data_IF_322048549877
#
_entry.id   IF_322048549877
#
_cell.length_a   1.000
_cell.length_b   1.000
_cell.length_c   1.000
_cell.angle_alpha   90.00
_cell.angle_beta   90.00
_cell.angle_gamma   90.00
#
_symmetry.space_group_name_H-M   'P 1'
#
loop_
_entity.id
_entity.type
_entity.pdbx_description
1 polymer ?
#
# COMPACT_ATOMS: atom_id res chain seq x y z
N UNK A 1 6.24 -10.98 -8.66
CA UNK A 1 4.87 -9.74 -8.44
C UNK A 1 3.89 -10.59 -8.12
N UNK A 2 3.39 -10.57 -7.16
CA UNK A 2 2.09 -10.74 -6.62
C UNK A 2 1.17 -10.70 -7.53
N UNK A 3 0.17 -11.28 -7.48
CA UNK A 3 -1.33 -11.03 -7.94
C UNK A 3 -1.65 -9.80 -7.23
N UNK A 4 -1.83 -10.17 -6.31
CA UNK A 4 -2.42 -9.05 -5.20
C UNK A 4 -1.66 -9.07 -3.95
N UNK A 5 -1.55 -7.72 -3.59
CA UNK A 5 -1.31 -7.54 -1.77
C UNK A 5 -1.84 -6.45 -0.81
N UNK A 6 -1.82 -6.27 0.45
CA UNK A 6 -2.51 -5.50 1.32
C UNK A 6 -1.30 -4.46 1.73
N UNK A 7 -1.58 -2.91 1.71
CA UNK A 7 -0.51 -1.69 2.26
C UNK A 7 -1.43 -0.89 2.29
N UNK A 8 -0.76 0.20 2.87
CA UNK A 8 -1.83 1.39 3.36
C UNK A 8 -1.96 2.38 2.40
N UNK A 9 -2.42 2.86 2.62
CA UNK A 9 -3.45 3.91 1.51
C UNK A 9 -2.58 4.89 1.65
N UNK A 10 -1.48 5.33 2.37
CA UNK A 10 -0.56 6.08 2.34
C UNK A 10 0.30 6.49 3.75
N UNK A 11 1.05 8.06 4.15
CA UNK A 11 0.93 8.37 5.19
C UNK A 11 -0.80 8.35 5.66
N UNK A 12 -0.23 8.33 7.64
CA UNK A 12 -1.20 8.70 7.89
C UNK A 12 -0.90 8.69 9.49
N UNK A 13 -1.70 9.12 10.31
CA UNK A 13 -1.42 8.96 12.09
C UNK A 13 -2.42 8.64 12.60
N UNK A 14 -2.55 7.88 14.44
CA UNK A 14 -3.57 7.76 15.09
C UNK A 14 -2.22 8.16 16.16
N UNK A 15 -3.31 8.50 17.40
CA UNK A 15 -2.96 8.73 18.76
C UNK A 15 -3.83 8.34 19.69
N UNK A 16 -3.50 7.26 20.92
CA UNK A 16 -4.23 6.98 22.03
C UNK A 16 -2.99 7.04 23.26
N UNK A 17 -4.07 7.51 24.32
CA UNK A 17 -3.70 7.29 25.44
C UNK A 17 -3.49 6.76 26.43
N UNK A 18 -2.62 6.09 27.35
CA UNK A 18 -2.79 4.60 28.10
C UNK A 18 -2.12 5.09 29.18
N UNK A 19 -2.91 5.17 30.77
CA UNK A 19 -2.35 5.39 31.54
C UNK A 19 -1.33 6.65 31.84
N UNK A 20 -1.91 7.65 31.31
CA UNK A 20 -1.31 9.05 31.27
C UNK A 20 -0.17 9.21 29.84
N UNK A 21 0.03 8.13 30.11
CA UNK A 21 1.31 7.88 28.07
C UNK A 21 0.69 7.91 26.98
N UNK A 22 1.09 8.87 26.40
CA UNK A 22 0.73 9.05 25.05
C UNK A 22 1.36 8.45 23.91
N UNK A 23 0.79 7.92 22.95
CA UNK A 23 1.08 6.79 22.07
C UNK A 23 0.61 7.29 20.57
N UNK A 24 1.60 8.34 19.48
CA UNK A 24 1.23 8.46 18.33
C UNK A 24 1.64 7.81 17.64
N UNK A 25 1.00 6.77 17.01
CA UNK A 25 1.12 5.75 15.64
C UNK A 25 1.17 7.07 14.25
N UNK A 26 2.80 6.75 13.77
CA UNK A 26 2.96 7.32 12.27
C UNK A 26 2.83 6.15 11.72
N UNK A 27 2.15 5.91 10.08
CA UNK A 27 2.16 5.03 9.43
C UNK A 27 2.46 5.78 7.76
N UNK A 28 3.36 4.90 7.32
CA UNK A 28 3.19 5.35 5.48
C UNK A 28 3.71 3.82 5.05
N UNK A 29 3.76 3.84 3.51
CA UNK A 29 4.53 2.84 2.47
C UNK A 29 5.33 3.44 2.39
N UNK A 30 6.25 2.30 2.08
CA UNK A 30 7.47 1.95 2.13
C UNK A 30 8.09 1.12 1.61
N UNK A 31 8.17 1.49 0.17
CA UNK A 31 8.75 0.00 -1.10
C UNK A 31 10.53 -0.14 -1.23
N UNK A 32 10.87 0.49 0.09
CA UNK A 32 12.58 0.28 0.18
C UNK A 32 12.69 0.41 1.49
N UNK A 33 14.33 -0.26 1.65
CA UNK A 33 14.60 0.01 3.26
C UNK A 33 14.99 1.85 3.32
N UNK A 34 15.64 2.19 2.19
CA UNK A 34 15.72 4.24 2.32
C UNK A 34 14.62 4.71 2.51
N UNK A 35 14.16 4.25 1.81
CA UNK A 35 12.51 5.01 2.44
C UNK A 35 12.00 4.66 3.67
N UNK A 36 11.48 3.56 4.45
CA UNK A 36 11.59 3.46 5.52
C UNK A 36 12.65 4.18 6.75
N UNK A 37 13.77 4.24 6.63
CA UNK A 37 15.12 4.86 7.03
C UNK A 37 14.66 6.17 7.48
N UNK A 38 14.44 6.49 6.14
CA UNK A 38 13.53 8.19 5.83
C UNK A 38 12.57 8.64 6.79
N UNK A 39 11.71 7.74 6.28
CA UNK A 39 10.62 8.24 7.33
C UNK A 39 10.70 7.94 9.27
N UNK A 40 11.34 6.70 8.94
CA UNK A 40 11.32 6.98 10.78
C UNK A 40 12.27 8.34 11.25
N UNK A 41 13.55 8.82 10.30
CA UNK A 41 13.99 9.93 10.61
C UNK A 41 13.61 11.03 10.48
N UNK A 42 12.75 11.33 10.03
CA UNK A 42 11.23 12.50 9.88
C UNK A 42 10.71 12.35 11.48
N UNK A 43 10.05 11.09 11.29
CA UNK A 43 9.44 11.47 12.18
C UNK A 43 10.10 11.54 13.91
N UNK A 44 11.57 10.25 13.63
CA UNK A 44 12.55 11.21 14.98
C UNK A 44 12.80 12.61 15.38
N UNK A 45 12.87 13.60 14.00
CA UNK A 45 13.04 14.44 13.95
C UNK A 45 12.06 15.25 14.38
N UNK A 46 11.01 15.11 14.27
CA UNK A 46 9.31 15.87 14.41
C UNK A 46 9.34 15.68 15.86
N UNK A 47 9.73 14.55 16.35
CA UNK A 47 9.33 14.59 18.39
C UNK A 47 10.85 14.16 18.97
N UNK A 48 11.84 14.73 18.57
CA UNK A 48 13.09 14.84 18.97
C UNK A 48 13.08 14.56 20.81
N UNK A 49 12.03 15.38 21.33
CA UNK A 49 11.65 15.33 22.58
C UNK A 49 10.71 14.51 23.02
N UNK A 50 10.58 13.58 22.53
CA UNK A 50 9.64 12.15 22.67
C UNK A 50 10.57 10.88 23.62
N UNK A 51 9.74 10.10 24.54
CA UNK A 51 10.61 9.32 25.36
C UNK A 51 11.35 8.18 24.81
N UNK A 52 10.16 7.88 23.19
CA UNK A 52 11.10 6.43 22.80
C UNK A 52 9.92 7.05 21.56
N UNK A 53 10.75 6.51 20.02
CA UNK A 53 10.41 6.36 18.41
C UNK A 53 10.81 4.92 18.51
N UNK A 54 9.96 3.96 18.98
CA UNK A 54 9.90 2.87 18.31
C UNK A 54 9.36 2.85 16.65
N UNK A 55 10.13 1.38 16.20
CA UNK A 55 9.44 1.32 14.47
C UNK A 55 9.65 0.15 14.12
N UNK A 56 8.75 -0.36 13.33
CA UNK A 56 8.82 -1.53 12.93
C UNK A 56 7.94 -1.35 11.08
N UNK A 57 9.07 -2.42 10.46
CA UNK A 57 8.38 -2.34 8.73
C UNK A 57 8.24 -3.76 8.17
N UNK A 58 7.82 -3.95 7.32
CA UNK A 58 7.74 -4.78 6.01
C UNK A 58 7.97 -4.40 4.61
N UNK A 59 9.18 -5.09 3.71
CA UNK A 59 9.84 -4.48 2.84
C UNK A 59 9.79 -6.15 1.93
N UNK A 60 8.91 -5.83 0.75
CA UNK A 60 9.33 -6.74 -0.01
C UNK A 60 7.68 -7.39 -0.54
N UNK A 61 7.92 -7.85 -1.35
CA UNK A 61 6.59 -9.09 -1.94
C UNK A 61 6.68 -10.44 -0.91
N UNK A 62 7.94 -10.81 -0.45
CA UNK A 62 7.77 -11.87 0.23
C UNK A 62 8.05 -11.82 1.61
N UNK A 63 8.33 -10.45 2.02
CA UNK A 63 8.78 -9.71 3.65
C UNK A 63 9.83 -10.39 3.22
N UNK A 64 11.11 -9.56 2.35
CA UNK A 64 12.43 -9.68 2.14
C UNK A 64 12.96 -8.78 3.22
N UNK A 65 12.47 -7.91 3.57
CA UNK A 65 12.90 -6.97 4.77
C UNK A 65 12.52 -6.99 5.95
N UNK A 66 12.52 -7.24 7.42
CA UNK A 66 12.00 -6.88 8.84
C UNK A 66 12.31 -6.55 9.29
N UNK A 67 12.34 -5.55 10.18
CA UNK A 67 13.00 -4.40 11.21
C UNK A 67 12.17 -4.13 12.35
N UNK A 68 12.31 -4.28 13.37
CA UNK A 68 11.73 -4.06 14.86
C UNK A 68 12.68 -3.42 15.61
N UNK A 69 12.54 -2.30 15.83
CA UNK A 69 13.49 -1.15 17.16
C UNK A 69 12.48 -0.79 17.96
N UNK A 70 13.22 -1.28 19.42
CA UNK A 70 12.88 -0.38 20.65
C UNK A 70 13.32 0.83 20.90
N UNK A 71 14.17 1.25 20.67
CA UNK A 71 14.46 2.99 20.53
C UNK A 71 14.49 3.03 22.18
N UNK A 72 14.70 2.05 22.62
CA UNK A 72 15.51 2.51 24.36
C UNK A 72 14.20 2.08 24.97
N UNK A 73 13.06 1.48 24.95
CA UNK A 73 12.21 0.46 25.42
C UNK A 73 13.05 -0.92 25.83
N UNK A 74 12.43 -1.93 27.08
CA UNK A 74 12.67 -3.13 27.34
C UNK A 74 12.57 -3.73 25.85
N UNK A 75 13.88 -4.62 25.79
CA UNK A 75 14.13 -5.49 24.60
C UNK A 75 12.92 -6.48 24.33
N UNK A 76 12.40 -6.05 22.93
CA UNK A 76 10.96 -6.42 22.54
C UNK A 76 9.70 -6.37 22.89
N UNK A 77 9.51 -5.39 23.68
CA UNK A 77 8.35 -4.87 24.12
C UNK A 77 7.59 -3.86 23.41
N UNK A 78 8.00 -3.33 22.15
CA UNK A 78 7.70 -2.25 21.42
C UNK A 78 7.81 -2.79 20.13
N UNK A 79 9.11 -2.72 19.48
CA UNK A 79 8.98 -2.96 17.93
C UNK A 79 8.69 -4.27 17.22
N UNK A 80 9.01 -5.92 18.18
CA UNK A 80 8.52 -6.71 17.58
C UNK A 80 6.74 -6.76 18.00
N UNK A 81 5.87 -6.32 18.79
CA UNK A 81 5.10 -5.88 18.75
C UNK A 81 3.94 -5.53 17.82
N UNK A 82 4.51 -4.36 17.42
CA UNK A 82 4.53 -3.25 16.22
C UNK A 82 4.48 -4.44 14.35
N UNK A 83 5.59 -5.10 14.72
CA UNK A 83 5.90 -5.75 13.48
C UNK A 83 4.88 -7.02 12.97
N UNK A 84 4.36 -7.81 14.66
CA UNK A 84 3.59 -8.93 14.20
C UNK A 84 2.64 -8.41 13.67
N UNK A 85 2.16 -7.04 14.97
CA UNK A 85 0.69 -6.70 14.01
C UNK A 85 0.71 -6.16 12.08
N UNK A 86 1.67 -5.84 12.03
CA UNK A 86 1.74 -5.58 10.52
C UNK A 86 1.87 -7.18 9.60
N UNK A 87 2.45 -8.35 10.12
CA UNK A 87 2.27 -9.40 9.41
C UNK A 87 0.99 -10.11 9.81
N UNK A 88 0.48 -10.04 10.82
CA UNK A 88 -0.90 -10.40 11.01
C UNK A 88 -2.17 -9.66 10.16
N UNK A 89 -1.84 -9.01 9.45
CA UNK A 89 -3.05 -7.93 8.64
C UNK A 89 -2.17 -8.33 7.27
N UNK A 90 -1.38 -9.21 7.02
CA UNK A 90 -0.53 -9.72 6.07
C UNK A 90 0.06 -8.13 4.83
N UNK A 91 0.35 -6.74 5.72
CA UNK A 91 0.74 -5.98 4.99
C UNK A 91 2.01 -5.91 4.47
N UNK A 92 2.15 -5.89 3.12
CA UNK A 92 3.66 -5.35 2.62
C UNK A 92 3.91 -4.10 2.66
N UNK A 93 4.82 -3.83 1.87
CA UNK A 93 5.76 -2.57 2.20
C UNK A 93 5.01 -1.05 2.78
N UNK A 94 5.07 -1.64 4.17
CA UNK A 94 4.27 -1.17 5.39
C UNK A 94 6.01 -0.08 6.08
N UNK A 95 6.00 0.70 6.37
CA UNK A 95 6.84 1.09 8.08
C UNK A 95 5.89 2.11 8.98
N UNK A 96 5.79 1.65 10.06
CA UNK A 96 5.03 2.49 11.07
C UNK A 96 6.36 2.98 12.24
N UNK A 97 6.03 4.02 12.52
CA UNK A 97 7.34 4.40 13.71
C UNK A 97 5.47 4.77 15.38
N UNK A 98 6.01 4.46 16.22
CA UNK A 98 5.05 4.85 17.49
C UNK A 98 5.85 5.57 18.32
N UNK A 99 5.59 7.13 18.31
CA UNK A 99 6.48 7.57 19.08
C UNK A 99 5.30 7.92 20.55
N UNK A 100 6.14 7.71 21.70
CA UNK A 100 5.55 7.67 23.51
C UNK A 100 6.36 8.86 23.60
N UNK A 101 5.32 9.85 24.82
CA UNK A 101 5.49 10.85 25.85
C UNK A 101 4.89 10.20 27.00
N UNK A 102 6.26 9.59 27.59
CA UNK A 102 5.84 8.81 29.22
C UNK A 102 4.90 9.61 30.28
N UNK A 103 3.81 9.21 30.94
CA UNK A 103 3.03 9.53 31.43
C UNK A 103 3.27 10.04 33.06
N UNK A 104 4.61 9.24 33.31
CA UNK A 104 4.85 9.29 34.85
C UNK A 104 4.26 7.76 35.44
N UNK A 105 3.81 6.77 35.11
CA UNK A 105 3.19 5.85 35.80
C UNK A 105 3.92 4.72 34.52
N UNK A 106 4.72 3.73 35.20
CA UNK A 106 5.13 2.46 34.03
C UNK A 106 4.21 1.39 33.63
N UNK A 107 3.95 0.72 32.69
CA UNK A 107 2.96 -0.55 32.12
C UNK A 107 3.13 -1.07 32.17
N UNK A 108 5.28 -1.42 32.92
CA UNK A 108 5.56 -3.38 32.74
C UNK A 108 5.29 -3.45 31.68
N UNK A 109 6.25 -4.93 31.10
CA UNK A 109 6.74 -4.96 29.82
C UNK A 109 5.28 -5.76 28.99
N UNK A 110 4.42 -6.62 29.57
CA UNK A 110 3.05 -6.97 28.99
C UNK A 110 2.28 -6.00 29.02
N UNK A 111 2.61 -4.37 29.30
CA UNK A 111 1.47 -3.15 29.42
C UNK A 111 2.09 -2.79 28.00
N UNK A 112 3.20 -2.52 28.18
CA UNK A 112 3.96 -2.20 26.75
C UNK A 112 3.68 -2.97 25.35
N UNK A 113 3.91 -4.24 25.38
CA UNK A 113 3.71 -5.05 24.36
C UNK A 113 2.07 -4.59 23.70
N UNK A 114 1.05 -4.75 24.76
CA UNK A 114 -0.41 -4.23 24.24
C UNK A 114 -0.45 -2.64 24.10
N UNK A 115 0.14 -1.89 24.82
CA UNK A 115 -0.05 -0.59 23.96
C UNK A 115 0.60 -0.18 23.30
N UNK A 116 1.96 -0.66 22.23
CA UNK A 116 2.70 -0.68 20.94
C UNK A 116 1.38 -1.59 20.04
N UNK A 117 1.38 -2.60 20.10
CA UNK A 117 0.40 -3.21 18.84
C UNK A 117 -0.90 -2.50 19.11
N UNK A 118 -1.30 -2.17 20.30
CA UNK A 118 -2.44 -1.37 19.59
C UNK A 118 -2.81 -0.14 19.26
N UNK A 119 -1.74 0.48 19.46
CA UNK A 119 -1.64 2.33 18.84
C UNK A 119 -0.98 1.75 16.95
N UNK A 120 -0.53 0.74 16.57
CA UNK A 120 -0.75 -0.19 15.12
C UNK A 120 -2.24 -0.48 14.66
N UNK A 121 -2.30 -1.13 15.37
CA UNK A 121 -3.63 -1.80 15.11
C UNK A 121 -4.79 -0.93 15.02
N UNK A 122 -4.95 0.78 15.63
CA UNK A 122 -5.76 1.75 15.92
C UNK A 122 -5.60 2.29 14.67
N UNK A 123 -4.08 2.72 14.32
CA UNK A 123 -3.10 3.19 13.44
C UNK A 123 -3.82 2.99 12.06
N UNK A 124 -3.58 1.80 11.85
CA UNK A 124 -3.75 0.66 10.65
C UNK A 124 -5.70 1.31 10.52
N UNK A 125 -6.29 0.83 11.66
CA UNK A 125 -7.85 0.87 11.41
C UNK A 125 -8.05 2.40 10.42
N UNK A 126 -7.31 3.63 11.30
CA UNK A 126 -7.77 4.90 10.91
C UNK A 126 -7.09 5.74 9.83
N UNK A 127 -5.92 5.31 9.36
CA UNK A 127 -5.19 5.05 7.91
C UNK A 127 -5.95 4.61 6.68
N UNK A 128 -6.38 3.09 7.26
CA UNK A 128 -6.95 2.48 6.31
C UNK A 128 -6.17 1.41 5.55
N UNK A 129 -6.51 0.55 4.72
CA UNK A 129 -5.76 -0.37 4.04
C UNK A 129 -6.61 -0.95 2.64
N UNK A 130 -5.62 -0.89 1.80
CA UNK A 130 -5.71 -0.69 0.17
C UNK A 130 -5.02 -2.11 -0.30
N UNK A 131 -5.81 -2.57 -1.22
CA UNK A 131 -5.99 -4.23 -2.04
C UNK A 131 -5.04 -3.14 -3.12
N UNK A 132 -3.52 -3.95 -3.35
CA UNK A 132 -3.01 -3.58 -4.84
C UNK A 132 -2.47 -4.33 -5.70
N UNK A 133 -3.33 -4.10 -7.08
CA UNK A 133 -3.89 -5.42 -7.97
C UNK A 133 -2.40 -5.58 -9.47
N UNK A 134 -1.94 -6.36 -9.49
CA UNK A 134 -1.29 -6.79 -10.50
C UNK A 134 -2.04 -6.43 -11.62
N UNK A 135 -1.17 -5.27 -12.56
CA UNK A 135 -1.70 -5.13 -13.82
C UNK A 135 -1.13 -4.86 -15.18
N UNK A 136 -1.41 -5.74 -16.30
CA UNK A 136 -0.91 -5.30 -17.71
C UNK A 136 -1.49 -3.82 -18.15
N UNK A 137 -0.64 -3.05 -18.16
CA UNK A 137 -1.49 -2.07 -19.62
C UNK A 137 -1.45 -2.35 -20.61
N UNK A 138 -2.47 -2.08 -20.96
CA UNK A 138 -2.70 -2.56 -22.57
C UNK A 138 -3.43 -1.09 -23.47
N UNK A 139 -2.77 -0.86 -24.65
CA UNK A 139 -2.72 -0.04 -25.74
C UNK A 139 -3.50 -0.90 -26.39
N UNK A 140 -4.88 -0.66 -26.79
CA UNK A 140 -5.83 -1.05 -27.68
C UNK A 140 -6.47 0.06 -29.36
N UNK A 141 -5.38 -0.35 -30.01
CA UNK A 141 -5.24 0.55 -31.33
C UNK A 141 -6.82 0.31 -32.56
N UNK A 142 -8.00 1.21 -32.88
CA UNK A 142 -9.05 1.52 -33.75
C UNK A 142 -8.93 2.17 -34.59
N UNK A 143 -9.92 1.93 -35.78
CA UNK A 143 -10.03 2.94 -36.93
C UNK A 143 -11.14 3.52 -36.09
N UNK A 144 -11.55 5.38 -36.55
CA UNK A 144 -12.21 5.97 -35.89
C UNK A 144 -13.87 5.39 -35.83
N UNK A 145 -14.05 4.43 -37.28
CA UNK A 145 -15.55 3.68 -37.80
C UNK A 145 -15.98 2.72 -36.45
N UNK A 146 -15.25 2.59 -35.10
CA UNK A 146 -15.03 1.29 -34.58
C UNK A 146 -15.55 2.09 -33.23
N UNK A 147 -14.72 3.79 -33.32
CA UNK A 147 -15.08 4.74 -32.03
C UNK A 147 -15.80 4.14 -31.01
N UNK A 148 -17.25 4.90 -31.80
CA UNK A 148 -18.45 4.97 -30.65
C UNK A 148 -18.72 3.65 -30.30
N UNK A 149 -19.21 2.29 -30.92
CA UNK A 149 -19.20 0.95 -30.15
C UNK A 149 -17.70 0.30 -29.75
N UNK A 150 -16.86 0.86 -29.60
CA UNK A 150 -15.64 0.07 -28.41
C UNK A 150 -15.38 0.94 -27.53
N UNK A 151 -15.61 2.41 -27.43
CA UNK A 151 -15.65 3.66 -26.07
C UNK A 151 -16.98 2.93 -25.42
N UNK A 152 -18.46 3.06 -26.03
CA UNK A 152 -19.39 2.28 -24.99
C UNK A 152 -19.08 1.24 -24.75
N UNK A 153 -18.68 -0.31 -25.27
CA UNK A 153 -18.30 -1.34 -24.53
C UNK A 153 -17.50 -1.26 -23.63
N UNK A 154 -16.10 -0.55 -23.70
CA UNK A 154 -15.44 0.04 -22.40
C UNK A 154 -15.84 0.77 -21.46
N UNK A 155 -16.46 1.27 -21.56
CA UNK A 155 -17.24 2.50 -20.65
C UNK A 155 -18.17 1.99 -19.81
N UNK A 156 -19.18 0.56 -20.23
CA UNK A 156 -19.98 -0.06 -19.69
C UNK A 156 -19.37 -1.54 -19.24
N UNK A 157 -18.16 -1.93 -19.12
CA UNK A 157 -17.23 -3.21 -19.13
C UNK A 157 -16.76 -2.68 -17.57
N UNK A 158 -16.29 -3.82 -16.92
CA UNK A 158 -15.10 -3.43 -15.36
C UNK A 158 -14.19 -3.39 -15.81
N UNK A 159 -13.59 -3.53 -16.97
CA UNK A 159 -11.95 -3.01 -17.15
C UNK A 159 -11.81 -1.40 -17.17
N UNK A 160 -10.83 -1.12 -16.39
CA UNK A 160 -10.39 0.16 -16.36
C UNK A 160 -10.27 1.09 -17.70
N UNK A 161 -10.64 1.97 -18.19
CA UNK A 161 -9.80 2.65 -18.95
C UNK A 161 -9.47 3.83 -18.25
N UNK A 162 -8.34 3.63 -18.34
CA UNK A 162 -7.41 4.92 -18.22
C UNK A 162 -7.69 6.26 -19.19
N UNK A 163 -7.12 5.96 -20.07
CA UNK A 163 -7.06 7.31 -21.17
C UNK A 163 -7.27 6.90 -22.81
N UNK A 164 -7.78 8.12 -23.10
CA UNK A 164 -8.58 7.83 -24.62
C UNK A 164 -7.75 9.07 -25.44
N UNK A 165 -6.68 8.65 -26.28
CA UNK A 165 -6.19 9.13 -27.84
C UNK A 165 -6.50 9.42 -28.76
N UNK A 166 -6.99 10.44 -29.32
CA UNK A 166 -7.33 10.96 -30.82
C UNK A 166 -6.54 11.27 -31.74
N UNK A 167 -5.93 10.59 -32.04
CA UNK A 167 -4.53 10.53 -33.70
C UNK A 167 -5.12 10.60 -34.55
N UNK A 168 -4.30 9.99 -35.66
CA UNK A 168 -4.53 9.52 -37.03
C UNK A 168 -5.26 8.01 -36.65
N UNK A 169 -5.34 7.22 -35.70
CA UNK A 169 -6.16 5.79 -35.03
C UNK A 169 -6.52 6.71 -33.63
N UNK A 170 -7.68 5.66 -32.78
CA UNK A 170 -8.12 6.06 -31.55
C UNK A 170 -7.11 5.13 -30.82
N UNK A 171 -6.39 5.31 -29.97
CA UNK A 171 -6.10 4.09 -29.19
C UNK A 171 -6.41 4.49 -27.86
N UNK A 172 -6.74 3.39 -26.96
CA UNK A 172 -6.94 3.11 -25.90
C UNK A 172 -6.48 2.82 -25.07
N UNK A 173 -6.12 3.04 -23.88
CA UNK A 173 -4.78 2.72 -22.66
C UNK A 173 -6.21 2.13 -21.73
N UNK A 174 -5.97 0.66 -21.30
CA UNK A 174 -6.57 0.36 -20.01
C UNK A 174 -5.64 -0.76 -19.12
N UNK A 175 -5.68 -0.67 -18.11
CA UNK A 175 -5.41 -1.12 -17.27
C UNK A 175 -6.10 -2.90 -16.97
N UNK A 176 -5.90 -4.38 -17.19
CA UNK A 176 -6.46 -5.43 -17.07
C UNK A 176 -5.04 -6.28 -15.85
N UNK A 177 -5.84 -6.60 -15.21
CA UNK A 177 -5.55 -7.69 -13.80
C UNK A 177 -5.04 -8.63 -15.00
N UNK A 178 -4.11 -8.97 -14.30
CA UNK A 178 -3.52 -9.99 -15.24
C UNK A 178 -4.08 -11.42 -15.61
N UNK A 179 -4.95 -12.06 -14.60
CA UNK A 179 -5.38 -13.29 -14.63
C UNK A 179 -6.48 -12.89 -16.13
N UNK A 180 -6.98 -11.59 -16.34
CA UNK A 180 -8.21 -11.53 -17.36
C UNK A 180 -7.35 -11.01 -18.80
N UNK A 181 -6.29 -10.92 -18.75
CA UNK A 181 -5.72 -10.49 -20.28
C UNK A 181 -5.86 -10.98 -21.39
N UNK A 182 -5.98 -12.55 -21.00
CA UNK A 182 -6.60 -13.11 -22.31
C UNK A 182 -7.95 -13.46 -22.69
N UNK A 183 -9.04 -12.97 -21.64
CA UNK A 183 -9.92 -12.96 -21.60
C UNK A 183 -10.55 -11.56 -22.36
N UNK A 184 -10.04 -10.43 -22.06
CA UNK A 184 -9.71 -9.30 -22.76
C UNK A 184 -9.36 -9.03 -24.01
N UNK A 185 -8.16 -10.15 -24.27
CA UNK A 185 -7.69 -9.97 -25.88
C UNK A 185 -8.93 -10.66 -26.84
N UNK A 186 -9.60 -11.66 -26.27
CA UNK A 186 -11.02 -12.18 -26.92
C UNK A 186 -11.81 -11.50 -27.00
N UNK A 187 -12.39 -10.42 -26.01
CA UNK A 187 -13.13 -9.80 -25.94
C UNK A 187 -12.80 -8.81 -27.55
N UNK A 188 -12.01 -8.03 -27.27
CA UNK A 188 -11.74 -7.09 -28.11
C UNK A 188 -11.53 -7.78 -29.39
N UNK A 189 -11.27 -8.72 -29.80
CA UNK A 189 -10.75 -9.04 -31.05
C UNK A 189 -12.79 -9.61 -31.53
N UNK A 190 -13.32 -10.24 -30.95
CA UNK A 190 -14.79 -10.23 -31.09
C UNK A 190 -15.27 -8.91 -31.33
N UNK A 191 -15.67 -8.11 -30.12
CA UNK A 191 -16.27 -6.66 -30.82
C UNK A 191 -15.41 -6.25 -31.48
N UNK A 192 -14.36 -5.92 -32.49
CA UNK A 192 -13.83 -5.23 -34.00
C UNK A 192 -13.95 -6.23 -34.88
N UNK A 193 -14.19 -7.37 -34.65
CA UNK A 193 -14.11 -8.14 -35.80
C UNK A 193 -12.55 -8.08 -36.54
N UNK A 194 -11.64 -8.55 -35.45
CA UNK A 194 -10.45 -8.55 -35.46
C UNK A 194 -9.64 -7.39 -36.23
N UNK A 195 -10.43 -6.05 -36.02
CA UNK A 195 -9.82 -4.96 -36.48
C UNK A 195 -9.52 -4.27 -35.62
N UNK A 196 -8.99 -4.60 -34.40
CA UNK A 196 -7.86 -3.59 -33.48
C UNK A 196 -6.48 -4.41 -33.20
N UNK A 197 -5.70 -3.25 -32.84
CA UNK A 197 -4.39 -3.72 -32.75
C UNK A 197 -4.07 -3.48 -31.32
N UNK A 198 -3.51 -4.35 -29.95
CA UNK A 198 -3.42 -4.38 -29.07
C UNK A 198 -2.09 -4.53 -29.02
N UNK A 199 -1.50 -3.90 -28.00
CA UNK A 199 -0.49 -4.01 -27.81
C UNK A 199 -0.09 -3.74 -25.74
N UNK A 200 0.65 -4.79 -25.69
CA UNK A 200 1.17 -4.86 -24.14
C UNK A 200 2.14 -3.94 -23.77
N UNK A 201 2.24 -3.35 -22.79
CA UNK A 201 3.23 -2.50 -22.37
C UNK A 201 3.53 -2.71 -20.69
N UNK A 202 3.94 -1.90 -20.01
CA UNK A 202 4.52 -2.36 -18.55
C UNK A 202 3.35 -3.17 -17.57
N UNK A 203 3.97 -4.11 -17.05
CA UNK A 203 3.07 -4.42 -15.86
C UNK A 203 3.24 -3.74 -14.49
N UNK A 204 2.17 -3.21 -13.82
CA UNK A 204 2.57 -2.11 -12.29
C UNK A 204 1.36 -2.73 -11.77
N UNK A 205 1.28 -2.27 -10.24
CA UNK A 205 0.44 -2.69 -9.26
C UNK A 205 -0.47 -1.18 -9.71
N UNK A 206 -1.80 -1.59 -9.53
CA UNK A 206 -3.16 -0.48 -9.13
C UNK A 206 -3.25 -0.29 -7.97
#
# INVERSE_FOLDING_TARGET
>A
MLANYFTVCGFGSHEIEIEKSKFICYINEAKTEVDAQRFISEIKKKHFDASHNCSAYLIGENDEVQKANDDGEPSGTAGVPMLEVLKKRDLKDTVVVVTRYFGGKKLGAGGLIRAYGQAVSEGLNAVGIVERSLVKVMNVKINYKLLGKVEFALRNSHYHLENVNHMEEVSFELWIKIDEVDIFKNWMIELTNGSCHINESIVKYM
#
